data_IF_949243969402
#
_entry.id   IF_949243969402
#
_cell.length_a   1.000
_cell.length_b   1.000
_cell.length_c   1.000
_cell.angle_alpha   90.00
_cell.angle_beta   90.00
_cell.angle_gamma   90.00
#
_symmetry.space_group_name_H-M   'P 1'
#
loop_
_entity.id
_entity.type
_entity.pdbx_description
1 polymer ?
#
# COMPACT_ATOMS: atom_id res chain seq x y z
N UNK A 1 1.90 -14.19 12.33
CA UNK A 1 1.93 -15.58 12.10
C UNK A 1 1.65 -15.63 10.64
N UNK A 2 2.77 -16.89 9.70
CA UNK A 2 3.60 -16.47 8.40
C UNK A 2 3.36 -18.34 8.70
N UNK A 3 2.04 -18.80 8.03
CA UNK A 3 1.86 -20.39 7.92
C UNK A 3 2.16 -20.66 6.38
N UNK A 4 2.82 -21.31 5.89
CA UNK A 4 2.89 -21.56 4.70
C UNK A 4 2.08 -22.09 3.34
N UNK A 5 1.20 -22.53 4.32
CA UNK A 5 -0.50 -23.08 4.11
C UNK A 5 -1.47 -22.42 3.35
N UNK A 6 -0.75 -20.86 3.54
CA UNK A 6 -2.08 -20.07 3.63
C UNK A 6 -2.12 -19.22 2.30
N UNK A 7 -0.54 -19.22 1.49
CA UNK A 7 -0.07 -18.22 0.29
C UNK A 7 0.95 -19.00 -0.29
N UNK A 8 0.39 -18.93 -1.30
CA UNK A 8 1.66 -19.66 -2.78
C UNK A 8 2.96 -19.75 -2.32
N UNK A 9 3.37 -18.29 -2.28
CA UNK A 9 4.76 -17.84 -2.34
C UNK A 9 4.63 -16.42 -0.74
N UNK A 10 5.54 -17.55 0.17
CA UNK A 10 5.86 -16.25 1.49
C UNK A 10 7.19 -15.69 1.36
N UNK A 11 7.11 -14.21 1.28
CA UNK A 11 8.50 -13.53 1.56
C UNK A 11 8.71 -13.02 2.98
N UNK A 12 10.09 -13.39 3.52
CA UNK A 12 10.17 -12.82 4.81
C UNK A 12 11.51 -12.09 4.44
N UNK A 13 11.16 -11.10 4.12
CA UNK A 13 12.27 -10.00 3.83
C UNK A 13 12.26 -8.38 4.47
N UNK A 14 12.79 -7.55 4.42
CA UNK A 14 13.28 -6.24 5.26
C UNK A 14 11.52 -5.69 4.49
N UNK A 15 10.58 -5.44 5.08
CA UNK A 15 9.65 -4.13 4.78
C UNK A 15 10.27 -2.97 4.22
N UNK A 16 10.89 -2.77 3.35
CA UNK A 16 11.58 -1.94 2.28
C UNK A 16 11.26 -1.76 0.85
N UNK A 17 10.98 -0.84 0.00
CA UNK A 17 10.51 -0.03 -1.31
C UNK A 17 11.98 -1.39 -1.81
N UNK A 18 13.05 -1.61 -1.68
CA UNK A 18 13.33 -1.98 -2.48
C UNK A 18 13.41 -3.15 -2.43
N UNK A 19 13.01 -3.98 -1.63
CA UNK A 19 13.09 -5.39 -1.25
C UNK A 19 11.54 -5.92 -1.59
N UNK A 20 10.62 -4.79 -1.75
CA UNK A 20 9.13 -5.32 -1.64
C UNK A 20 9.26 -5.17 -3.91
N UNK A 21 10.12 -4.09 -4.55
CA UNK A 21 10.15 -3.91 -6.17
C UNK A 21 11.40 -5.37 -6.30
N UNK A 22 12.01 -6.03 -5.76
CA UNK A 22 12.83 -7.16 -6.13
C UNK A 22 11.94 -8.22 -6.38
N UNK A 23 10.67 -8.52 -5.38
CA UNK A 23 9.75 -9.11 -5.07
C UNK A 23 8.55 -8.82 -6.40
N UNK A 24 8.44 -7.72 -6.89
CA UNK A 24 7.49 -7.60 -7.79
C UNK A 24 8.15 -7.88 -8.79
N UNK A 25 9.10 -7.49 -9.19
CA UNK A 25 9.97 -8.15 -10.80
C UNK A 25 9.76 -9.26 -10.73
N UNK A 26 10.20 -10.07 -9.45
CA UNK A 26 10.32 -11.61 -9.72
C UNK A 26 8.26 -12.32 -9.76
N UNK A 27 7.49 -12.00 -9.30
CA UNK A 27 6.23 -11.98 -9.34
C UNK A 27 5.07 -11.68 -10.03
N UNK A 28 5.42 -10.18 -10.59
CA UNK A 28 4.92 -9.45 -11.23
C UNK A 28 3.59 -9.85 -10.92
N UNK A 29 2.91 -9.23 -9.68
CA UNK A 29 1.49 -8.69 -9.49
C UNK A 29 1.11 -8.24 -10.20
N UNK A 30 -0.47 -8.50 -10.32
CA UNK A 30 -1.62 -7.57 -10.89
C UNK A 30 -1.81 -6.30 -9.94
N UNK A 31 -2.21 -6.52 -8.53
CA UNK A 31 -2.49 -6.16 -7.77
C UNK A 31 -1.80 -6.29 -6.59
N UNK A 32 -1.97 -5.59 -5.60
CA UNK A 32 -1.35 -4.99 -4.03
C UNK A 32 -2.91 -4.84 -3.18
N UNK A 33 -2.54 -5.33 -2.23
CA UNK A 33 -3.62 -4.71 -0.64
C UNK A 33 -2.84 -4.83 0.51
N UNK A 34 -2.63 -3.43 0.36
CA UNK A 34 -2.16 -2.84 2.06
C UNK A 34 -2.64 -2.84 3.25
N UNK A 35 -3.85 -3.00 3.63
CA UNK A 35 -4.80 -2.70 4.43
C UNK A 35 -4.42 -4.11 5.33
N UNK A 36 -4.15 -5.04 5.00
CA UNK A 36 -3.75 -6.33 6.14
C UNK A 36 -2.48 -6.43 7.19
N UNK A 37 -1.78 -4.65 6.66
CA UNK A 37 -0.52 -5.04 7.19
C UNK A 37 -0.87 -3.94 8.36
N UNK A 38 -1.93 -3.09 8.48
CA UNK A 38 -1.86 -2.03 9.48
C UNK A 38 -0.87 -0.97 8.85
N UNK A 39 -0.90 -0.01 9.92
CA UNK A 39 -0.33 1.08 9.63
C UNK A 39 0.72 1.32 8.80
N UNK A 40 2.01 0.01 9.21
CA UNK A 40 3.29 -0.59 8.29
C UNK A 40 2.96 -0.49 6.75
N UNK A 41 1.65 -1.49 6.55
CA UNK A 41 1.38 -1.90 5.53
C UNK A 41 0.73 -0.44 4.23
N UNK A 42 0.02 0.19 5.11
CA UNK A 42 -0.03 1.24 4.09
C UNK A 42 1.28 2.15 3.79
N UNK A 43 1.58 2.49 5.36
CA UNK A 43 3.29 3.27 4.97
C UNK A 43 3.79 2.80 3.70
N UNK A 44 3.97 1.68 3.79
CA UNK A 44 4.72 1.00 2.69
C UNK A 44 4.26 0.92 1.19
N UNK A 45 3.46 1.16 1.17
CA UNK A 45 2.11 1.21 -0.05
C UNK A 45 2.30 2.78 -0.72
N UNK A 46 2.19 3.67 0.53
CA UNK A 46 2.51 5.17 0.14
C UNK A 46 4.40 5.68 -0.40
N UNK A 47 5.01 4.93 0.52
CA UNK A 47 5.73 5.02 -0.20
C UNK A 47 6.88 4.22 -1.75
N UNK A 48 6.17 3.25 -1.81
CA UNK A 48 5.87 2.77 -3.35
C UNK A 48 5.51 3.02 -4.60
N UNK A 49 4.58 3.86 -3.92
CA UNK A 49 3.59 4.97 -4.50
C UNK A 49 4.41 6.53 -5.09
N UNK A 50 4.94 7.06 -4.12
CA UNK A 50 5.41 7.74 -4.12
C UNK A 50 6.69 7.41 -5.15
N UNK A 51 7.47 6.36 -5.16
CA UNK A 51 8.85 5.88 -5.42
C UNK A 51 8.66 5.89 -6.96
N UNK A 52 6.78 5.26 -7.59
CA UNK A 52 6.21 5.54 -8.55
C UNK A 52 6.34 3.78 -9.20
N UNK A 53 6.63 3.12 -8.30
CA UNK A 53 6.70 1.64 -8.45
C UNK A 53 4.94 0.72 -8.73
N UNK A 54 4.18 1.23 -8.61
CA UNK A 54 2.75 1.03 -9.18
C UNK A 54 2.68 1.18 -10.48
N UNK A 55 2.77 2.63 -11.19
CA UNK A 55 2.74 3.00 -12.36
C UNK A 55 3.57 2.53 -13.32
N UNK A 56 4.62 1.89 -12.89
CA UNK A 56 6.12 1.60 -13.30
C UNK A 56 5.98 -0.20 -13.68
N UNK A 57 5.03 -0.94 -12.85
CA UNK A 57 4.92 -2.20 -13.20
C UNK A 57 3.49 -2.57 -13.33
N UNK A 58 2.54 -1.46 -13.71
CA UNK A 58 1.18 -1.62 -14.08
C UNK A 58 0.30 -2.48 -12.85
N UNK A 59 0.61 -2.07 -11.71
CA UNK A 59 0.47 -2.62 -10.23
C UNK A 59 -0.90 -2.44 -9.95
N UNK A 60 -2.04 -2.52 -9.51
CA UNK A 60 -3.28 -2.19 -9.33
C UNK A 60 -3.21 -1.99 -7.54
N UNK A 61 -3.93 -1.06 -7.01
CA UNK A 61 -4.00 -1.03 -5.35
C UNK A 61 -5.72 -1.27 -4.92
N UNK A 62 -5.36 -2.14 -4.01
CA UNK A 62 -7.01 -3.10 -3.90
C UNK A 62 -7.13 -2.33 -2.68
N UNK A 63 -8.67 -1.91 -2.39
CA UNK A 63 -9.18 -1.71 -1.30
C UNK A 63 -9.06 -0.33 -1.32
N UNK A 64 -8.48 0.53 -0.52
CA UNK A 64 -8.96 1.93 -0.06
C UNK A 64 -7.67 2.53 -0.96
N UNK A 65 -8.64 3.63 -1.86
CA UNK A 65 -7.43 4.29 -2.61
C UNK A 65 -6.32 5.09 -1.98
N UNK A 66 -5.40 5.23 -2.67
CA UNK A 66 -3.97 5.95 -1.92
C UNK A 66 -4.70 7.59 -1.39
N UNK A 67 -4.93 8.01 -2.62
CA UNK A 67 -5.58 9.82 -2.14
C UNK A 67 -6.54 9.92 -1.15
N UNK A 68 -7.24 8.42 -0.53
CA UNK A 68 -8.39 8.51 0.84
C UNK A 68 -7.32 8.57 1.76
N UNK A 69 -6.24 7.38 1.75
CA UNK A 69 -4.84 6.90 3.01
C UNK A 69 -4.65 8.22 3.01
N UNK A 70 -3.74 8.68 2.16
CA UNK A 70 -2.87 10.37 2.37
C UNK A 70 -4.26 11.78 3.18
N UNK A 71 -5.21 11.52 2.28
CA UNK A 71 -5.91 12.81 3.80
C UNK A 71 -6.95 12.28 4.89
N UNK A 72 -6.80 10.78 5.45
CA UNK A 72 -7.09 11.03 6.60
C UNK A 72 -5.67 10.79 7.09
N UNK A 73 -4.72 10.69 6.93
CA UNK A 73 -3.08 10.94 7.75
C UNK A 73 -3.16 12.34 8.47
N UNK A 74 -3.59 12.97 7.06
CA UNK A 74 -3.28 14.72 7.40
C UNK A 74 -4.12 15.30 8.14
N UNK A 75 -4.15 15.77 9.64
CA UNK A 75 -5.06 16.17 10.55
C UNK A 75 -5.73 17.84 9.54
N UNK A 76 -5.17 18.37 8.81
CA UNK A 76 -5.90 19.91 8.07
C UNK A 76 -6.86 18.90 6.65
N UNK A 77 -6.18 18.03 6.15
CA UNK A 77 -7.04 16.93 5.52
C UNK A 77 -8.51 16.43 5.88
N UNK A 78 -8.09 15.86 7.65
CA UNK A 78 -9.32 15.52 7.77
C UNK A 78 -10.59 16.50 8.32
N UNK A 79 -10.15 17.91 8.89
CA UNK A 79 -10.34 18.39 9.03
C UNK A 79 -11.56 19.58 8.12
N UNK A 80 -10.42 19.03 6.90
CA UNK A 80 -11.32 19.66 5.92
C UNK A 80 -12.48 18.64 5.13
N UNK A 81 -12.43 17.99 5.38
CA UNK A 81 -13.14 16.79 4.55
C UNK A 81 -14.39 16.52 5.60
N UNK A 82 -14.16 16.66 6.82
CA UNK A 82 -15.20 16.65 8.02
C UNK A 82 -16.25 18.13 7.78
N UNK A 83 -15.53 19.16 6.84
CA UNK A 83 -16.46 20.69 6.71
C UNK A 83 -16.94 20.14 5.70
N UNK A 84 -16.42 19.75 4.59
CA UNK A 84 -17.13 19.50 3.62
C UNK A 84 -18.36 18.40 3.58
N UNK A 85 -18.59 17.61 4.60
CA UNK A 85 -19.31 16.76 4.79
C UNK A 85 -20.63 17.23 4.80
N UNK A 86 -20.29 18.15 6.00
CA UNK A 86 -21.35 19.12 6.76
C UNK A 86 -22.31 20.51 6.26
N UNK A 87 -21.31 20.75 4.92
CA UNK A 87 -22.19 21.93 3.89
C UNK A 87 -23.43 21.40 3.16
#
# INVERSE_FOLDING_TARGET
>A
MTDMDVADVVYIEPMTVESIEKIIQIQKPDAILPTLGGQTGLNLAMDLHHAGIFEKYDIKLLGSPIETIEKSEDREGFKKLMKEIRS
#
